data_IF_961749170123
#
_entry.id   IF_961749170123
#
_cell.length_a   1.000
_cell.length_b   1.000
_cell.length_c   1.000
_cell.angle_alpha   90.00
_cell.angle_beta   90.00
_cell.angle_gamma   90.00
#
_symmetry.space_group_name_H-M   'P 1'
#
loop_
_entity.id
_entity.type
_entity.pdbx_description
1 polymer ?
#
# COMPACT_ATOMS: atom_id res chain seq x y z
N UNK A 1 -11.13 -15.11 -11.73
CA UNK A 1 -11.06 -14.99 -10.19
C UNK A 1 -10.76 -13.81 -9.65
N UNK A 2 -10.99 -12.91 -8.90
CA UNK A 2 -9.65 -11.74 -8.55
C UNK A 2 -9.07 -12.23 -7.72
N UNK A 3 -7.81 -11.60 -7.61
CA UNK A 3 -6.71 -11.84 -6.75
C UNK A 3 -6.40 -11.26 -5.95
N UNK A 4 -5.74 -11.88 -4.75
CA UNK A 4 -4.95 -10.80 -3.35
C UNK A 4 -3.71 -10.66 -4.02
N UNK A 5 -3.14 -9.50 -3.44
CA UNK A 5 -1.75 -9.40 -3.29
C UNK A 5 -1.15 -8.77 -2.24
N UNK A 6 0.42 -9.29 -1.76
CA UNK A 6 1.08 -8.66 -0.98
C UNK A 6 2.36 -8.11 -1.65
N UNK A 7 2.21 -6.66 -0.70
CA UNK A 7 3.32 -5.48 -1.17
C UNK A 7 4.19 -5.77 0.04
N UNK A 8 5.62 -5.26 -0.61
CA UNK A 8 6.14 -4.98 0.59
C UNK A 8 7.07 -3.77 -0.13
N UNK A 9 7.54 -2.59 0.75
CA UNK A 9 8.06 -1.47 0.25
C UNK A 9 7.05 -0.58 -0.01
N UNK A 10 5.89 -0.73 0.14
CA UNK A 10 4.95 0.54 -0.32
C UNK A 10 4.86 1.72 0.00
N UNK A 11 5.84 1.71 0.78
CA UNK A 11 5.71 3.43 1.32
C UNK A 11 7.39 4.13 0.52
N UNK A 12 8.09 3.57 -0.31
CA UNK A 12 8.84 3.89 -0.93
C UNK A 12 8.29 4.05 -2.16
N UNK A 13 8.92 5.66 -2.85
CA UNK A 13 8.13 6.08 -3.66
C UNK A 13 7.69 5.79 -4.98
N UNK A 14 8.36 3.97 -5.77
CA UNK A 14 7.91 2.94 -6.47
C UNK A 14 6.97 2.89 -5.86
N UNK A 15 6.79 2.07 -4.46
CA UNK A 15 5.93 1.58 -3.71
C UNK A 15 4.14 2.11 -3.75
N UNK A 16 4.69 3.42 -3.34
CA UNK A 16 3.71 4.17 -2.89
C UNK A 16 2.56 4.11 -4.18
N UNK A 17 3.60 4.22 -6.27
CA UNK A 17 2.32 4.66 -7.07
C UNK A 17 1.98 2.90 -7.46
N UNK A 18 2.83 2.55 -7.39
CA UNK A 18 2.76 0.48 -7.36
C UNK A 18 0.98 0.20 -6.39
N UNK A 19 1.04 0.53 -5.33
CA UNK A 19 0.07 0.23 -4.43
C UNK A 19 -0.74 1.01 -4.52
N UNK A 20 -1.26 2.60 -5.31
CA UNK A 20 -2.31 3.15 -6.51
C UNK A 20 -2.62 2.48 -7.37
N UNK A 21 -2.02 1.99 -8.39
CA UNK A 21 -2.19 1.07 -9.25
C UNK A 21 -2.83 -0.17 -8.80
N UNK A 22 -2.63 -1.21 -8.33
CA UNK A 22 -3.03 -2.34 -7.36
C UNK A 22 -4.49 -1.45 -6.65
N UNK A 23 -4.78 -0.50 -6.00
CA UNK A 23 -5.99 -0.07 -5.55
C UNK A 23 -7.01 0.31 -6.68
N UNK A 24 -6.73 0.82 -7.53
CA UNK A 24 -7.81 1.37 -8.93
C UNK A 24 -7.60 -0.35 -9.73
N UNK A 25 -7.62 -1.31 -9.60
CA UNK A 25 -7.10 -2.40 -10.36
C UNK A 25 -8.52 -3.60 -9.93
N UNK A 26 -9.78 -3.33 -10.36
CA UNK A 26 -10.75 -4.48 -10.47
C UNK A 26 -10.30 -5.60 -10.50
N UNK A 27 -9.34 -5.92 -10.74
CA UNK A 27 -9.43 -7.90 -10.83
C UNK A 27 -8.23 -7.63 -9.30
N UNK A 28 -7.84 -7.04 -8.60
CA UNK A 28 -7.63 -7.24 -6.86
C UNK A 28 -8.44 -7.11 -5.92
N UNK A 29 -8.94 -7.47 -5.61
CA UNK A 29 -9.60 -7.66 -4.30
C UNK A 29 -9.25 -7.39 -2.66
N UNK A 30 -8.34 -7.85 -2.16
CA UNK A 30 -7.25 -7.44 -0.98
C UNK A 30 -5.98 -7.31 -1.43
N UNK A 31 -5.37 -6.00 -0.57
CA UNK A 31 -3.89 -5.86 -0.16
C UNK A 31 -3.51 -6.11 0.94
N UNK A 32 -2.54 -6.88 0.87
CA UNK A 32 -1.70 -6.59 2.20
C UNK A 32 -0.27 -6.29 2.05
N UNK A 33 -0.55 -5.20 3.24
CA UNK A 33 1.10 -4.13 3.24
C UNK A 33 2.32 -4.76 4.50
N UNK A 34 2.82 -5.06 4.19
CA UNK A 34 4.64 -5.09 4.76
C UNK A 34 4.67 -3.94 5.23
N UNK A 35 4.54 -3.46 6.25
CA UNK A 35 4.85 -2.28 6.84
C UNK A 35 6.01 -2.23 8.15
N UNK A 36 7.11 -1.48 8.00
CA UNK A 36 8.39 -1.67 9.07
C UNK A 36 7.44 -0.71 9.89
N UNK A 37 7.42 -1.09 11.31
CA UNK A 37 7.17 -0.53 12.47
C UNK A 37 8.04 0.45 12.62
N UNK A 38 8.04 1.82 12.42
CA UNK A 38 8.35 2.81 13.20
C UNK A 38 7.99 3.48 14.31
N UNK A 39 8.25 3.70 15.41
CA UNK A 39 7.57 3.90 16.80
C UNK A 39 6.61 4.79 16.56
N UNK A 40 5.44 4.51 16.95
CA UNK A 40 4.51 5.10 16.90
C UNK A 40 3.41 5.79 15.44
N UNK A 41 2.04 5.08 14.99
CA UNK A 41 1.08 5.32 14.22
C UNK A 41 1.71 5.66 12.71
N UNK A 42 2.96 5.56 12.35
CA UNK A 42 3.40 7.15 11.24
C UNK A 42 3.51 6.10 10.13
N UNK A 43 3.66 4.29 9.93
CA UNK A 43 3.46 3.98 9.01
C UNK A 43 2.15 4.41 8.18
N UNK A 44 0.92 3.94 8.90
CA UNK A 44 -0.22 3.99 8.10
C UNK A 44 -0.60 6.09 8.06
N UNK A 45 -0.02 6.47 8.55
CA UNK A 45 -0.13 8.10 8.39
C UNK A 45 0.39 8.28 7.40
N UNK A 46 1.95 8.38 6.65
CA UNK A 46 2.86 8.67 5.27
C UNK A 46 1.85 7.92 4.56
N UNK A 47 1.10 6.58 4.03
CA UNK A 47 0.32 6.91 3.43
C UNK A 47 -0.87 6.91 3.08
N UNK A 48 -2.06 7.79 4.17
CA UNK A 48 -2.71 8.65 4.28
C UNK A 48 -2.71 10.11 3.97
N UNK A 49 -1.14 10.51 4.03
CA UNK A 49 -0.79 12.04 3.60
C UNK A 49 -0.56 12.06 2.17
N UNK A 50 -0.48 11.34 1.33
CA UNK A 50 -0.40 10.72 -0.18
C UNK A 50 -1.29 10.80 -1.06
N UNK A 51 -3.08 10.85 -0.54
CA UNK A 51 -4.05 10.65 -0.95
C UNK A 51 -4.81 11.79 -0.58
N UNK A 52 -4.04 12.94 -0.44
CA UNK A 52 -4.61 14.11 -0.26
C UNK A 52 -4.76 15.05 -1.70
#
# INVERSE_FOLDING_TARGET
>A
MKKSIFITGATGLIGTYLLKEMIENKNVDRIFLLCRKQNDDTGLLRMYSLER
#
